data_IF_958843170107
#
_entry.id   IF_958843170107
#
_cell.length_a   1.000
_cell.length_b   1.000
_cell.length_c   1.000
_cell.angle_alpha   90.00
_cell.angle_beta   90.00
_cell.angle_gamma   90.00
#
_symmetry.space_group_name_H-M   'P 1'
#
loop_
_entity.id
_entity.type
_entity.pdbx_description
1 polymer ?
#
# COMPACT_ATOMS: atom_id res chain seq x y z
N UNK A 1 -3.27 -2.61 10.44
CA UNK A 1 -3.07 -3.29 9.45
C UNK A 1 -2.47 -4.59 9.34
N UNK A 2 -3.05 -5.84 8.70
CA UNK A 2 -2.32 -6.96 9.00
C UNK A 2 -2.54 -7.43 7.08
N UNK A 3 -1.38 -7.52 6.63
CA UNK A 3 -0.60 -8.32 5.52
C UNK A 3 -0.79 -9.66 5.68
N UNK A 4 -0.50 -10.25 4.40
CA UNK A 4 -0.42 -11.26 3.91
C UNK A 4 0.98 -11.96 3.93
N UNK A 5 1.79 -11.11 3.04
CA UNK A 5 2.94 -11.46 2.47
C UNK A 5 3.86 -10.08 3.28
N UNK A 6 5.69 -10.70 3.52
CA UNK A 6 6.64 -9.91 3.84
C UNK A 6 6.17 -8.65 3.35
N UNK A 7 6.31 -8.47 1.44
CA UNK A 7 6.22 -7.46 0.56
C UNK A 7 5.01 -6.44 0.69
N UNK A 8 3.77 -7.26 1.23
CA UNK A 8 2.74 -6.05 1.43
C UNK A 8 3.17 -5.78 2.95
N UNK A 9 4.27 -6.65 3.51
CA UNK A 9 4.09 -5.50 5.19
C UNK A 9 4.74 -4.54 4.84
N UNK A 10 5.70 -4.53 4.06
CA UNK A 10 6.73 -3.39 3.34
C UNK A 10 5.81 -2.53 2.96
N UNK A 11 5.52 -2.67 1.98
CA UNK A 11 4.35 -1.49 1.54
C UNK A 11 3.01 -0.76 2.55
N UNK A 12 2.66 -1.86 3.97
CA UNK A 12 2.11 -1.23 4.76
C UNK A 12 2.79 -0.19 5.58
N UNK A 13 3.85 -0.69 5.97
CA UNK A 13 5.07 0.21 6.68
C UNK A 13 5.34 1.62 5.90
N UNK A 14 5.53 1.86 4.18
CA UNK A 14 5.61 2.82 4.22
C UNK A 14 4.34 3.39 4.01
N UNK A 15 3.09 2.94 3.76
CA UNK A 15 2.20 3.26 4.04
C UNK A 15 1.90 4.67 5.42
N UNK A 16 2.11 3.84 6.58
CA UNK A 16 1.75 4.26 7.39
C UNK A 16 2.90 5.65 8.05
N UNK A 17 3.95 5.24 7.42
CA UNK A 17 4.99 6.49 7.53
C UNK A 17 4.62 7.51 6.99
N UNK A 18 4.05 7.34 5.49
CA UNK A 18 4.28 8.61 4.51
C UNK A 18 2.65 9.19 4.32
N UNK A 19 1.68 8.61 4.75
CA UNK A 19 0.11 8.72 4.08
C UNK A 19 -0.45 8.86 5.78
N UNK A 20 -1.56 9.62 5.67
CA UNK A 20 -2.38 10.12 6.74
C UNK A 20 -3.57 8.70 6.58
N UNK A 21 -3.38 7.62 7.59
CA UNK A 21 -4.17 6.55 7.07
C UNK A 21 -5.73 6.17 7.48
N UNK A 22 -6.57 7.82 8.20
CA UNK A 22 -7.49 7.90 8.72
C UNK A 22 -8.30 8.53 7.16
N UNK A 23 -7.80 8.42 6.43
CA UNK A 23 -8.32 8.99 5.07
C UNK A 23 -8.23 8.55 3.54
N UNK A 24 -7.92 7.06 3.82
CA UNK A 24 -7.42 6.35 2.96
C UNK A 24 -8.02 4.69 3.09
N UNK A 25 -8.16 4.45 2.40
CA UNK A 25 -9.17 2.97 2.05
C UNK A 25 -7.53 1.87 1.35
N UNK A 26 -7.16 1.11 2.47
CA UNK A 26 -6.64 0.38 1.43
C UNK A 26 -7.20 -1.15 1.32
N UNK A 27 -6.51 -1.72 0.09
CA UNK A 27 -6.88 -3.20 -0.33
C UNK A 27 -5.47 -3.70 -0.64
N UNK A 28 -5.42 -5.42 -0.71
CA UNK A 28 -4.94 -5.80 -0.77
C UNK A 28 -5.15 -6.44 -1.90
N UNK A 29 -3.79 -6.14 -2.96
CA UNK A 29 -4.34 -7.02 -4.32
C UNK A 29 -3.32 -8.26 -4.91
N UNK A 30 -2.51 -8.51 -4.49
CA UNK A 30 -1.67 -10.18 -4.61
C UNK A 30 -0.88 -9.85 -3.49
N UNK A 31 0.36 -11.11 -3.41
CA UNK A 31 1.33 -11.09 -3.10
C UNK A 31 2.48 -9.55 -2.98
N UNK A 32 2.39 -8.40 -3.73
CA UNK A 32 3.22 -7.46 -3.90
C UNK A 32 2.75 -5.94 -3.43
N UNK A 33 1.54 -6.08 -4.13
CA UNK A 33 0.63 -5.11 -4.59
C UNK A 33 -0.43 -4.59 -3.11
N UNK A 34 -0.20 -3.57 -2.92
CA UNK A 34 -1.64 -2.84 -2.20
C UNK A 34 -2.34 -1.33 -2.80
N UNK A 35 -3.25 -1.66 -3.12
CA UNK A 35 -4.14 -0.14 -3.61
C UNK A 35 -4.55 0.49 -2.70
N UNK A 36 -4.09 1.83 -3.06
CA UNK A 36 -4.35 2.91 -1.72
C UNK A 36 -5.62 4.17 -2.42
N UNK A 37 -7.03 3.74 -2.00
CA UNK A 37 -7.80 5.11 -2.48
C UNK A 37 -8.12 6.14 -1.32
N UNK A 38 -7.82 7.57 -2.13
CA UNK A 38 -8.12 8.45 -0.84
C UNK A 38 -9.64 8.95 -1.08
N UNK A 39 -10.13 10.10 -0.34
CA UNK A 39 -11.42 10.34 0.09
C UNK A 39 -12.34 10.83 -1.00
N UNK A 40 -11.56 11.14 -2.53
CA UNK A 40 -12.03 11.70 -3.14
C UNK A 40 -11.69 10.15 -4.05
N UNK A 41 -11.88 9.01 -4.22
CA UNK A 41 -11.74 8.29 -4.61
C UNK A 41 -10.68 7.50 -5.86
N UNK A 42 -10.16 8.68 -6.22
CA UNK A 42 -8.74 8.97 -6.62
C UNK A 42 -7.69 7.40 -6.31
N UNK A 43 -7.25 6.54 -6.95
CA UNK A 43 -6.36 5.59 -6.38
C UNK A 43 -5.13 5.12 -6.76
N UNK A 44 -4.40 4.82 -6.30
CA UNK A 44 -2.65 4.30 -6.44
C UNK A 44 -2.45 2.65 -6.03
N UNK A 45 -1.62 2.40 -7.01
CA UNK A 45 -1.06 0.64 -6.80
C UNK A 45 0.23 1.01 -5.86
N UNK A 46 0.74 0.62 -5.09
CA UNK A 46 2.14 0.62 -4.47
C UNK A 46 2.35 -0.94 -4.19
N UNK A 47 3.50 -0.99 -5.05
CA UNK A 47 4.06 -2.31 -5.54
C UNK A 47 5.69 -2.17 -4.29
N UNK A 48 5.91 -3.81 -4.08
CA UNK A 48 7.20 -3.64 -3.27
C UNK A 48 7.92 -4.55 -4.67
N UNK A 49 9.12 -4.18 -5.14
CA UNK A 49 9.78 -4.86 -6.12
C UNK A 49 11.76 -4.75 -5.94
N UNK A 50 12.41 -5.88 -5.58
CA UNK A 50 13.87 -5.28 -5.91
C UNK A 50 14.57 -4.87 -4.43
N UNK A 51 13.61 -4.97 -3.42
CA UNK A 51 13.86 -4.22 -2.31
C UNK A 51 13.24 -2.57 -1.49
N UNK A 52 12.86 -2.21 -2.64
CA UNK A 52 12.21 -0.56 -2.62
C UNK A 52 10.57 -0.90 -3.25
N UNK A 53 10.02 0.09 -2.48
CA UNK A 53 8.15 0.59 -2.85
C UNK A 53 8.17 1.89 -4.11
N UNK A 54 7.48 1.05 -4.94
CA UNK A 54 7.54 1.80 -6.31
C UNK A 54 5.58 1.63 -6.36
N UNK A 55 5.28 2.76 -7.50
CA UNK A 55 4.08 3.27 -7.79
C UNK A 55 4.37 2.25 -9.30
N UNK A 56 2.97 2.00 -9.44
CA UNK A 56 2.53 1.03 -10.49
C UNK A 56 1.28 1.94 -11.75
#
# INVERSE_FOLDING_TARGET
>A
MRANTIEQYKVLEFIKKNFETDNILIELIDKSTVKVTDNKGDSLHLVYINGEVCWD
#
